data_IF_512920056567
#
_entry.id   IF_512920056567
#
_cell.length_a   1.000
_cell.length_b   1.000
_cell.length_c   1.000
_cell.angle_alpha   90.00
_cell.angle_beta   90.00
_cell.angle_gamma   90.00
#
_symmetry.space_group_name_H-M   'P 1'
#
loop_
_entity.id
_entity.type
_entity.pdbx_description
1 polymer ?
#
# COMPACT_ATOMS: atom_id res chain seq x y z
N UNK A 1 22.55 2.26 9.64
CA UNK A 1 21.49 3.76 9.75
C UNK A 1 20.98 3.59 8.04
N UNK A 2 19.60 3.28 8.24
CA UNK A 2 19.17 3.34 6.55
C UNK A 2 19.72 4.54 5.54
N UNK A 3 20.30 4.36 4.45
CA UNK A 3 21.38 5.66 3.66
C UNK A 3 19.93 6.43 3.40
N UNK A 4 20.21 7.98 3.49
CA UNK A 4 19.41 9.03 3.41
C UNK A 4 19.34 8.98 2.44
N UNK A 5 18.44 9.67 1.23
CA UNK A 5 17.92 10.59 0.42
C UNK A 5 17.37 11.57 -0.11
N UNK A 6 18.09 12.13 -1.15
CA UNK A 6 16.80 13.77 -0.60
C UNK A 6 15.84 13.57 -2.08
N UNK A 7 14.41 14.03 -1.61
CA UNK A 7 13.43 14.58 -2.79
C UNK A 7 13.47 15.62 -2.84
N UNK A 8 13.13 16.46 -4.39
CA UNK A 8 12.68 17.60 -4.26
C UNK A 8 11.82 18.05 -4.78
N UNK A 9 10.68 18.01 -4.58
CA UNK A 9 9.07 18.70 -5.16
C UNK A 9 8.96 20.39 -4.79
N UNK A 10 8.03 20.59 -5.04
CA UNK A 10 7.23 22.00 -5.14
C UNK A 10 6.77 22.58 -3.63
N UNK A 11 6.64 23.62 -3.20
CA UNK A 11 6.26 24.26 -2.03
C UNK A 11 4.74 23.97 -1.64
N UNK A 12 4.17 23.39 -2.81
CA UNK A 12 2.96 23.41 -2.60
C UNK A 12 2.61 21.41 -2.00
N UNK A 13 3.32 21.03 -2.83
CA UNK A 13 3.15 19.47 -2.31
C UNK A 13 4.09 19.48 -0.69
N UNK A 14 4.84 19.95 -0.59
CA UNK A 14 5.17 20.46 0.81
C UNK A 14 4.48 20.58 2.06
N UNK A 15 3.82 21.87 1.44
CA UNK A 15 2.21 22.49 2.34
C UNK A 15 1.26 21.12 2.45
N UNK A 16 0.83 20.64 1.67
CA UNK A 16 0.15 19.08 1.64
C UNK A 16 0.70 18.12 2.58
N UNK A 17 1.98 17.56 2.50
CA UNK A 17 2.91 16.74 3.18
C UNK A 17 2.55 16.80 4.47
N UNK A 18 3.40 18.42 4.78
CA UNK A 18 3.10 18.82 6.55
C UNK A 18 1.36 18.10 6.59
N UNK A 19 0.77 19.33 6.33
CA UNK A 19 -0.70 19.08 6.67
C UNK A 19 -0.88 17.64 6.79
N UNK A 20 -0.93 16.39 6.09
CA UNK A 20 -0.91 15.23 5.96
C UNK A 20 -0.56 14.43 6.81
N UNK A 21 1.09 15.29 7.40
CA UNK A 21 1.39 14.31 8.59
C UNK A 21 0.96 14.68 10.02
N UNK A 22 0.37 15.89 9.67
CA UNK A 22 -0.16 16.17 11.14
C UNK A 22 -1.40 15.58 11.51
N UNK A 23 -2.34 15.60 10.25
CA UNK A 23 -3.50 14.57 10.01
C UNK A 23 -3.45 13.11 10.47
N UNK A 24 -1.73 12.40 10.62
CA UNK A 24 -1.35 10.97 11.04
C UNK A 24 -0.53 11.32 11.96
N UNK A 25 -0.57 12.49 13.18
CA UNK A 25 0.29 12.48 13.99
C UNK A 25 1.52 11.66 13.56
N UNK A 26 1.84 12.14 12.27
CA UNK A 26 3.56 11.14 12.22
C UNK A 26 4.69 12.22 12.57
N UNK A 27 5.56 10.93 13.11
CA UNK A 27 6.56 11.90 13.87
C UNK A 27 7.38 12.71 12.75
N UNK A 28 7.10 12.48 11.30
CA UNK A 28 8.07 12.97 10.29
C UNK A 28 7.73 13.07 8.78
N UNK A 29 7.69 13.71 8.06
CA UNK A 29 7.80 13.65 6.74
C UNK A 29 7.96 12.07 5.83
N UNK A 30 9.21 11.74 6.47
CA UNK A 30 9.57 10.61 6.02
C UNK A 30 8.44 9.59 6.25
N UNK A 31 8.31 9.48 7.17
CA UNK A 31 6.94 8.32 8.39
C UNK A 31 5.88 8.63 7.43
N UNK A 32 5.32 10.06 7.09
CA UNK A 32 4.08 10.23 6.36
C UNK A 32 3.94 9.92 5.30
N UNK A 33 5.02 10.10 4.24
CA UNK A 33 5.92 9.38 2.59
C UNK A 33 4.84 7.91 3.30
N UNK A 34 5.69 7.29 3.95
CA UNK A 34 6.02 5.69 3.79
C UNK A 34 4.20 5.39 4.17
N UNK A 35 3.86 5.94 4.81
CA UNK A 35 2.62 5.87 5.48
C UNK A 35 1.25 6.05 3.90
N UNK A 36 1.26 7.19 3.11
CA UNK A 36 0.61 6.92 2.15
C UNK A 36 1.62 6.24 0.51
N UNK A 37 2.68 5.43 1.13
CA UNK A 37 3.01 4.82 -0.32
C UNK A 37 2.47 3.25 0.33
N UNK A 38 2.14 2.92 1.90
CA UNK A 38 1.50 1.78 1.76
C UNK A 38 -0.16 1.89 1.96
N UNK A 39 -0.80 2.66 1.93
CA UNK A 39 -1.93 3.14 2.12
C UNK A 39 -2.23 3.01 0.30
N UNK A 40 -1.25 3.61 -0.47
CA UNK A 40 -1.59 3.32 -2.49
C UNK A 40 -1.67 1.88 -2.45
N UNK A 41 -0.10 1.26 -1.92
CA UNK A 41 0.11 -0.27 -2.10
C UNK A 41 -1.61 -1.14 -1.69
N UNK A 42 -2.22 -0.78 -0.92
CA UNK A 42 -2.92 -1.72 -0.22
C UNK A 42 -4.78 -0.82 -0.89
N UNK A 43 -4.50 0.25 -1.88
CA UNK A 43 -5.76 0.44 -2.66
C UNK A 43 -5.38 -0.20 -3.99
N UNK A 44 -4.42 -0.33 -4.39
CA UNK A 44 -4.12 -1.07 -5.60
C UNK A 44 -4.87 -2.67 -5.29
N UNK A 45 -4.53 -3.08 -4.34
CA UNK A 45 -4.44 -4.74 -4.27
C UNK A 45 -5.45 -4.54 -4.36
N UNK A 46 -6.61 -3.94 -3.72
CA UNK A 46 -8.12 -3.98 -3.38
C UNK A 46 -8.83 -3.63 -4.57
N UNK A 47 -8.07 -2.49 -5.15
CA UNK A 47 -8.66 -2.42 -6.45
C UNK A 47 -8.86 -3.76 -7.43
N UNK A 48 -7.79 -4.31 -7.66
CA UNK A 48 -6.90 -5.43 -8.23
C UNK A 48 -8.23 -6.71 -7.75
N UNK A 49 -8.36 -7.04 -6.72
CA UNK A 49 -8.83 -8.25 -5.70
C UNK A 49 -10.14 -7.89 -5.73
N UNK A 50 -10.63 -6.98 -6.05
CA UNK A 50 -12.31 -6.36 -6.05
C UNK A 50 -13.44 -6.86 -5.07
N UNK A 51 -14.40 -7.53 -6.15
CA UNK A 51 -15.48 -8.39 -5.68
C UNK A 51 -15.29 -10.08 -5.17
N UNK A 52 -13.70 -10.66 -5.33
CA UNK A 52 -13.08 -11.72 -5.04
C UNK A 52 -12.55 -11.40 -3.75
N UNK A 53 -12.17 -10.29 -2.97
CA UNK A 53 -11.52 -10.45 -1.73
C UNK A 53 -12.27 -10.95 -0.75
N UNK A 54 -12.00 -12.13 0.13
CA UNK A 54 -12.44 -13.06 0.88
C UNK A 54 -13.22 -14.35 0.12
N UNK A 55 -12.90 -14.13 -1.00
CA UNK A 55 -13.49 -15.44 -1.63
C UNK A 55 -12.81 -16.37 -2.12
N UNK A 56 -11.74 -15.75 -2.53
CA UNK A 56 -10.23 -16.46 -2.80
C UNK A 56 -10.18 -17.89 -1.86
N UNK A 57 -9.73 -18.45 -2.00
CA UNK A 57 -9.47 -19.85 -1.14
C UNK A 57 -8.12 -21.10 -1.48
N UNK A 58 -7.37 -21.29 -0.91
CA UNK A 58 -6.85 -21.80 -0.94
C UNK A 58 -6.91 -23.23 -2.11
N UNK A 59 -6.16 -22.88 -3.09
CA UNK A 59 -6.06 -24.14 -3.95
C UNK A 59 -6.02 -25.10 -3.55
N UNK A 60 -6.74 -26.22 -3.53
CA UNK A 60 -7.08 -27.86 -2.87
C UNK A 60 -6.94 -28.86 -4.31
N UNK A 61 -6.78 -30.04 -3.78
CA UNK A 61 -6.83 -31.35 -4.93
C UNK A 61 -7.70 -31.14 -5.49
N UNK A 62 -9.23 -31.09 -4.87
CA UNK A 62 -10.23 -31.19 -5.38
C UNK A 62 -10.59 -29.47 -6.33
N UNK A 63 -9.92 -29.11 -6.28
CA UNK A 63 -10.38 -27.78 -7.07
C UNK A 63 -9.49 -28.69 -9.09
N UNK A 64 -8.94 -29.51 -8.72
CA UNK A 64 -8.25 -30.00 -10.11
C UNK A 64 -9.41 -31.01 -10.56
N UNK A 65 -9.39 -30.05 -11.97
CA UNK A 65 -10.62 -30.51 -13.24
C UNK A 65 -10.04 -32.43 -13.49
N UNK A 66 -8.63 -32.43 -13.21
CA UNK A 66 -8.39 -33.62 -14.25
C UNK A 66 -7.96 -34.53 -12.86
N UNK A 67 -8.47 -35.92 -12.71
CA UNK A 67 -8.43 -37.01 -12.45
C UNK A 67 -7.07 -37.99 -12.30
N UNK A 68 -5.82 -37.77 -11.25
CA UNK A 68 -4.63 -38.42 -11.59
C UNK A 68 -4.51 -39.45 -10.96
N UNK A 69 -5.58 -40.28 -10.80
CA UNK A 69 -5.90 -41.80 -10.23
C UNK A 69 -4.95 -42.62 -11.04
#
# INVERSE_FOLDING_TARGET
>A
MSEVTTVRVSKDTLRMLERFRDKLNAESLDEAIRILIMRQRRAIIDEIFGLDKGRLKSFTEEDRGEDRS
#
